data_IF_473535780474
#
_entry.id   IF_473535780474
#
_cell.length_a   1.000
_cell.length_b   1.000
_cell.length_c   1.000
_cell.angle_alpha   90.00
_cell.angle_beta   90.00
_cell.angle_gamma   90.00
#
_symmetry.space_group_name_H-M   'P 1'
#
loop_
_entity.id
_entity.type
_entity.pdbx_description
1 polymer ?
#
# COMPACT_ATOMS: atom_id res chain seq x y z
N UNK A 1 30.12 -5.00 -15.09
CA UNK A 1 29.89 -3.83 -15.23
C UNK A 1 30.39 -3.18 -13.17
N UNK A 2 31.22 -2.09 -13.42
CA UNK A 2 31.81 -1.88 -12.05
C UNK A 2 30.51 -1.10 -11.05
N UNK A 3 30.63 -0.67 -10.06
CA UNK A 3 30.42 -0.21 -8.64
C UNK A 3 30.18 1.62 -9.22
N UNK A 4 31.61 2.19 -9.93
CA UNK A 4 31.74 3.08 -9.96
C UNK A 4 30.79 3.51 -11.61
N UNK A 5 30.57 3.08 -12.58
CA UNK A 5 29.99 2.89 -13.56
C UNK A 5 28.55 3.11 -13.15
N UNK A 6 27.68 2.74 -11.77
CA UNK A 6 26.66 2.83 -11.06
C UNK A 6 26.24 3.75 -10.54
N UNK A 7 27.47 4.14 -9.87
CA UNK A 7 27.68 5.34 -9.03
C UNK A 7 27.19 6.66 -10.00
N UNK A 8 28.39 6.96 -11.41
CA UNK A 8 27.77 7.56 -12.49
C UNK A 8 26.70 7.80 -12.99
N UNK A 9 26.30 6.50 -13.03
CA UNK A 9 24.50 6.68 -14.00
C UNK A 9 23.00 6.40 -13.13
N UNK A 10 23.33 5.92 -11.68
CA UNK A 10 21.89 6.13 -11.16
C UNK A 10 21.69 7.50 -11.17
N UNK A 11 22.21 8.39 -10.46
CA UNK A 11 21.93 9.31 -10.03
C UNK A 11 21.33 10.42 -11.34
N UNK A 12 21.93 10.32 -12.53
CA UNK A 12 21.19 10.81 -14.11
C UNK A 12 19.95 9.59 -14.25
N UNK A 13 19.90 8.71 -13.95
CA UNK A 13 18.73 8.02 -14.37
C UNK A 13 17.64 8.14 -13.21
N UNK A 14 18.00 8.70 -11.93
CA UNK A 14 16.68 8.61 -11.10
C UNK A 14 16.04 10.85 -11.32
N UNK A 15 17.31 11.31 -11.98
CA UNK A 15 16.81 12.90 -12.60
C UNK A 15 16.45 12.75 -13.56
N UNK A 16 16.09 11.82 -14.36
CA UNK A 16 15.04 11.57 -15.68
C UNK A 16 14.22 10.87 -15.81
N UNK A 17 13.62 10.55 -14.24
CA UNK A 17 12.42 9.94 -14.14
C UNK A 17 11.03 10.92 -14.56
N UNK A 18 10.10 10.81 -15.13
CA UNK A 18 8.97 11.16 -16.02
C UNK A 18 7.83 10.94 -15.02
N UNK A 19 7.89 11.60 -13.82
CA UNK A 19 7.26 12.14 -13.10
C UNK A 19 5.98 12.51 -12.64
N UNK A 20 4.40 12.09 -13.24
CA UNK A 20 3.59 12.85 -13.92
C UNK A 20 3.29 13.97 -12.76
N UNK A 21 3.27 14.12 -11.06
CA UNK A 21 3.56 15.15 -10.47
C UNK A 21 4.63 15.39 -9.72
N UNK A 22 5.29 15.99 -9.44
CA UNK A 22 6.76 16.45 -8.03
C UNK A 22 6.45 17.26 -7.49
N UNK A 23 6.84 17.55 -6.46
CA UNK A 23 7.44 18.16 -5.40
C UNK A 23 8.63 19.06 -4.78
N UNK A 24 8.80 19.91 -4.47
CA UNK A 24 9.99 20.23 -3.63
C UNK A 24 10.12 20.65 -2.36
N UNK A 25 11.11 20.15 -1.39
CA UNK A 25 11.32 19.68 0.21
C UNK A 25 12.44 20.34 0.15
N UNK A 26 12.47 21.10 2.15
CA UNK A 26 13.41 21.74 2.10
C UNK A 26 14.01 23.08 1.55
N UNK A 27 15.18 23.20 1.77
CA UNK A 27 15.80 24.16 0.81
C UNK A 27 16.74 23.89 -0.84
N UNK A 28 16.16 22.62 -0.74
CA UNK A 28 16.85 21.79 -2.09
C UNK A 28 15.93 22.48 -3.65
N UNK A 29 16.53 22.23 -4.45
CA UNK A 29 16.00 22.41 -6.10
C UNK A 29 15.21 21.13 -6.48
N UNK A 30 15.69 19.98 -6.08
CA UNK A 30 15.56 18.72 -6.60
C UNK A 30 14.01 18.55 -6.43
N UNK A 31 13.67 18.23 -7.35
CA UNK A 31 11.95 17.68 -7.68
C UNK A 31 11.88 16.61 -8.09
N UNK A 32 10.90 15.52 -6.82
CA UNK A 32 10.65 14.10 -6.67
C UNK A 32 9.15 14.05 -6.79
N UNK A 33 8.51 13.08 -6.72
CA UNK A 33 7.74 12.25 -6.49
C UNK A 33 7.03 12.17 -5.08
N UNK A 34 7.88 12.62 -4.15
CA UNK A 34 7.83 12.32 -2.93
C UNK A 34 9.16 12.51 -1.89
N UNK A 35 9.32 13.31 -0.72
CA UNK A 35 10.39 13.67 -0.20
C UNK A 35 11.42 12.24 -0.16
N UNK A 36 12.47 12.56 -0.72
CA UNK A 36 13.54 11.27 -0.10
C UNK A 36 14.12 11.53 1.04
N UNK A 37 14.03 10.46 1.87
CA UNK A 37 14.82 9.79 2.73
C UNK A 37 15.84 9.06 2.98
N UNK A 38 15.78 8.01 2.14
CA UNK A 38 17.42 7.28 2.27
C UNK A 38 17.32 7.05 0.97
N UNK A 39 18.40 6.68 0.21
CA UNK A 39 18.92 5.49 -1.10
C UNK A 39 19.83 4.48 -0.41
N UNK A 40 18.97 3.32 -0.97
CA UNK A 40 19.23 1.75 -0.52
C UNK A 40 19.92 1.41 -1.97
N UNK A 41 21.65 1.14 -1.98
CA UNK A 41 22.06 0.27 -3.38
C UNK A 41 23.11 -0.17 -2.99
N UNK A 42 23.14 -1.54 -3.63
CA UNK A 42 24.30 -2.35 -3.06
C UNK A 42 24.21 -3.02 -4.12
N UNK A 43 25.45 -3.83 -4.83
CA UNK A 43 26.37 -4.41 -6.08
C UNK A 43 27.32 -5.21 -5.64
N UNK A 44 26.83 -6.46 -5.94
CA UNK A 44 27.99 -7.59 -5.09
C UNK A 44 28.46 -7.89 -3.95
N UNK A 45 27.49 -7.26 -2.76
CA UNK A 45 27.75 -7.38 -1.50
C UNK A 45 27.92 -5.91 -0.97
N UNK A 46 28.30 -4.93 -2.20
CA UNK A 46 28.98 -4.07 -1.71
C UNK A 46 28.18 -2.49 -1.92
N UNK A 47 27.92 -1.39 -0.78
CA UNK A 47 27.68 -0.31 -1.09
C UNK A 47 28.04 0.32 -2.58
N UNK A 48 27.16 0.79 -3.44
CA UNK A 48 27.47 1.36 -4.06
C UNK A 48 27.32 3.04 -3.51
N UNK A 49 28.64 3.71 -3.49
CA UNK A 49 28.68 5.16 -2.86
C UNK A 49 28.32 5.90 -4.36
N UNK A 50 26.88 6.80 -3.62
CA UNK A 50 26.31 7.82 -4.48
C UNK A 50 25.89 8.87 -3.94
N UNK A 51 25.26 9.72 -4.57
CA UNK A 51 24.70 11.23 -3.64
C UNK A 51 23.30 11.44 -4.89
N UNK A 52 22.29 11.51 -4.40
CA UNK A 52 21.09 11.81 -5.16
C UNK A 52 20.26 13.16 -4.15
N UNK A 53 19.88 14.36 -4.10
CA UNK A 53 19.25 14.95 -3.69
C UNK A 53 19.44 15.33 -2.21
N UNK A 54 21.03 15.39 -1.98
CA UNK A 54 21.45 15.48 -0.94
C UNK A 54 21.52 14.71 0.00
N UNK A 55 21.27 13.27 -0.40
CA UNK A 55 21.22 12.54 0.11
C UNK A 55 22.51 11.24 0.15
N UNK A 56 23.11 10.55 0.56
CA UNK A 56 24.69 9.70 0.26
C UNK A 56 23.15 8.19 0.85
N UNK A 57 24.32 7.56 -0.36
CA UNK A 57 23.61 6.07 -0.68
C UNK A 57 23.88 5.21 0.45
N UNK A 58 23.40 4.09 1.17
CA UNK A 58 23.98 3.35 2.36
C UNK A 58 23.14 1.69 1.86
N UNK A 59 23.91 0.92 2.92
CA UNK A 59 23.26 -0.17 2.87
C UNK A 59 21.97 -0.17 4.02
N UNK A 60 21.23 0.52 4.70
CA UNK A 60 20.11 0.89 5.61
C UNK A 60 19.02 0.98 4.63
N UNK A 61 17.68 0.49 4.88
CA UNK A 61 16.23 0.70 5.16
C UNK A 61 15.59 0.57 6.29
N UNK A 62 14.12 0.24 6.27
CA UNK A 62 13.22 1.02 6.96
C UNK A 62 11.76 -0.09 7.14
N UNK A 63 11.70 -0.72 7.73
CA UNK A 63 10.42 -1.94 7.59
C UNK A 63 8.94 -0.68 7.88
N UNK A 64 8.11 -1.44 8.24
CA UNK A 64 6.34 -0.74 8.28
C UNK A 64 6.88 0.04 9.52
N UNK A 65 6.34 1.04 9.51
CA UNK A 65 6.35 3.00 10.25
C UNK A 65 5.80 2.53 11.57
N UNK A 66 4.96 2.18 11.98
CA UNK A 66 4.35 1.51 13.14
C UNK A 66 5.17 0.07 13.86
N UNK A 67 5.23 -0.97 13.06
CA UNK A 67 5.31 -2.41 13.50
C UNK A 67 6.98 -2.93 13.62
N UNK A 68 7.66 -1.89 12.74
CA UNK A 68 9.32 -2.00 12.35
C UNK A 68 9.68 -0.94 11.94
N UNK A 69 9.81 0.05 13.38
CA UNK A 69 10.42 1.48 12.89
C UNK A 69 11.83 1.61 12.89
N UNK A 70 12.62 0.44 13.51
CA UNK A 70 14.31 0.30 13.33
C UNK A 70 14.77 0.52 11.99
N UNK A 71 16.47 1.29 11.83
CA UNK A 71 16.33 0.38 10.66
C UNK A 71 17.27 -0.74 10.34
N UNK A 72 16.60 -1.03 9.32
CA UNK A 72 17.55 -2.55 9.21
C UNK A 72 19.22 -3.06 8.13
N UNK A 73 19.56 -2.79 8.77
CA UNK A 73 20.64 -3.36 7.45
C UNK A 73 20.64 -4.07 6.56
N UNK A 74 20.97 -4.44 5.33
CA UNK A 74 20.51 -5.37 4.34
C UNK A 74 21.76 -5.48 3.66
N UNK A 75 21.96 -7.04 3.59
CA UNK A 75 23.27 -7.24 2.46
C UNK A 75 23.42 -7.32 1.08
N UNK A 76 22.11 -8.35 0.49
CA UNK A 76 22.16 -8.64 -0.65
C UNK A 76 20.53 -8.37 -0.78
N UNK A 77 19.81 -8.64 -1.73
CA UNK A 77 18.04 -8.80 -2.37
C UNK A 77 17.60 -9.61 -1.59
N UNK A 78 18.11 -10.54 -0.97
CA UNK A 78 17.71 -11.96 -0.51
C UNK A 78 17.41 -11.68 1.19
N UNK A 79 18.14 -11.24 1.58
CA UNK A 79 18.15 -10.35 2.67
C UNK A 79 17.07 -9.32 2.90
N UNK A 80 17.47 -8.41 1.83
CA UNK A 80 16.37 -7.21 1.67
C UNK A 80 14.88 -7.86 2.11
N UNK A 81 14.44 -9.07 1.16
CA UNK A 81 13.32 -9.11 0.80
C UNK A 81 12.67 -10.02 2.24
N UNK A 82 13.91 -11.08 3.41
CA UNK A 82 13.12 -11.75 4.19
C UNK A 82 12.96 -10.55 5.15
N UNK A 83 14.11 -9.88 5.56
CA UNK A 83 13.98 -9.04 6.58
C UNK A 83 12.92 -7.94 6.57
N UNK A 84 12.28 -7.74 5.41
CA UNK A 84 11.37 -6.93 5.14
C UNK A 84 9.88 -7.35 5.50
N UNK A 85 9.59 -8.73 5.03
CA UNK A 85 8.68 -9.33 5.05
C UNK A 85 8.37 -10.10 7.03
N UNK A 86 9.55 -9.78 7.33
CA UNK A 86 9.40 -9.76 9.20
C UNK A 86 9.56 -8.68 9.62
N UNK A 87 9.64 -7.72 8.90
CA UNK A 87 9.21 -6.44 9.63
C UNK A 87 8.04 -5.53 8.54
N UNK A 88 6.80 -6.60 8.54
CA UNK A 88 5.84 -6.31 7.60
C UNK A 88 5.56 -5.51 6.94
N UNK A 89 6.60 -5.41 5.74
CA UNK A 89 6.53 -5.34 4.32
C UNK A 89 6.68 -5.84 3.40
N UNK A 90 5.41 -6.68 2.41
CA UNK A 90 5.12 -7.52 1.20
C UNK A 90 6.36 -6.53 -0.15
N UNK A 91 6.67 -6.42 -0.53
CA UNK A 91 7.54 -6.00 -1.53
C UNK A 91 6.57 -6.31 -2.85
N UNK A 92 6.03 -7.68 -2.92
CA UNK A 92 5.79 -8.34 -4.20
C UNK A 92 4.20 -7.34 -4.47
N UNK A 93 4.11 -6.74 -5.54
CA UNK A 93 2.96 -6.00 -5.45
C UNK A 93 2.03 -7.18 -6.29
N UNK A 94 2.15 -8.28 -6.50
CA UNK A 94 1.25 -9.58 -6.87
C UNK A 94 1.26 -9.91 -5.77
N UNK A 95 2.18 -10.30 -4.70
CA UNK A 95 1.72 -11.07 -2.97
C UNK A 95 0.42 -10.44 -2.52
N UNK A 96 1.02 -9.05 -2.58
CA UNK A 96 -0.03 -7.87 -2.02
C UNK A 96 -1.18 -8.23 -2.29
N UNK A 97 -2.00 -8.37 -3.76
CA UNK A 97 -3.12 -8.75 -4.52
C UNK A 97 -3.22 -9.68 -4.27
N UNK A 98 -2.83 -11.13 -4.26
CA UNK A 98 -3.39 -12.35 -4.11
C UNK A 98 -3.50 -12.63 -2.18
N UNK A 99 -3.00 -11.38 -1.30
CA UNK A 99 -3.34 -11.54 0.03
C UNK A 99 -4.39 -10.89 0.12
N UNK A 100 -5.04 -9.68 -0.42
CA UNK A 100 -5.99 -8.65 -0.46
C UNK A 100 -7.40 -9.19 -0.94
N UNK A 101 -7.51 -10.20 -1.87
CA UNK A 101 -8.21 -10.69 -2.66
C UNK A 101 -8.83 -11.66 -2.06
N UNK A 102 -7.86 -12.95 -1.52
CA UNK A 102 -7.97 -14.17 -0.73
C UNK A 102 -8.83 -13.53 0.65
N UNK A 103 -8.54 -12.49 1.12
CA UNK A 103 -8.46 -12.16 2.30
C UNK A 103 -10.01 -11.35 2.17
N UNK A 104 -10.46 -10.73 0.78
CA UNK A 104 -11.56 -10.36 1.29
C UNK A 104 -13.03 -11.64 0.65
N UNK A 105 -12.35 -12.23 -0.60
CA UNK A 105 -13.08 -13.18 -0.61
C UNK A 105 -13.65 -14.30 0.83
N UNK A 106 -12.67 -14.52 1.70
CA UNK A 106 -12.88 -15.37 3.18
C UNK A 106 -14.11 -14.54 4.05
N UNK A 107 -13.38 -13.23 4.29
CA UNK A 107 -14.47 -12.50 5.14
C UNK A 107 -15.60 -12.46 4.24
N UNK A 108 -16.42 -12.26 3.06
CA UNK A 108 -17.37 -12.50 2.56
C UNK A 108 -17.87 -13.15 2.78
N UNK A 109 -17.39 -14.83 2.29
CA UNK A 109 -17.91 -16.07 2.48
C UNK A 109 -18.27 -16.62 3.89
N UNK A 110 -17.56 -15.91 5.28
CA UNK A 110 -17.74 -15.94 6.68
C UNK A 110 -19.20 -15.23 7.05
N UNK A 111 -19.45 -14.19 6.43
CA UNK A 111 -20.61 -13.25 6.74
C UNK A 111 -21.75 -13.76 5.44
N UNK A 112 -21.99 -14.74 4.70
CA UNK A 112 -22.49 -15.35 4.04
C UNK A 112 -23.00 -14.57 2.99
N UNK A 113 -22.09 -13.49 2.73
CA UNK A 113 -21.84 -13.04 1.09
C UNK A 113 -21.30 -13.20 0.13
N UNK A 114 -21.39 -12.32 -1.21
CA UNK A 114 -20.51 -12.67 -2.34
C UNK A 114 -19.81 -11.20 -2.70
N UNK A 115 -18.54 -11.45 -2.31
CA UNK A 115 -17.49 -10.48 -3.15
C UNK A 115 -17.91 -10.21 -4.36
N UNK A 116 -18.36 -8.89 -4.30
CA UNK A 116 -18.19 -8.12 -6.05
C UNK A 116 -16.34 -7.94 -6.57
N UNK A 117 -16.17 -8.91 -7.27
CA UNK A 117 -14.92 -8.83 -7.96
C UNK A 117 -14.35 -7.63 -8.78
N UNK A 118 -13.22 -7.04 -8.10
CA UNK A 118 -12.98 -5.84 -9.15
C UNK A 118 -11.41 -5.98 -8.86
N UNK A 119 -10.98 -6.74 -9.76
CA UNK A 119 -9.12 -6.66 -9.70
C UNK A 119 -8.46 -5.75 -10.33
N UNK A 120 -9.10 -4.11 -10.40
CA UNK A 120 -8.07 -2.97 -10.66
C UNK A 120 -8.54 -2.05 -9.72
N UNK A 121 -9.45 -2.32 -8.86
CA UNK A 121 -9.58 -1.82 -7.09
C UNK A 121 -8.35 -2.49 -6.48
N UNK A 122 -8.56 -3.73 -7.07
CA UNK A 122 -7.39 -4.84 -5.80
C UNK A 122 -6.07 -4.11 -6.33
N UNK A 123 -5.83 -3.83 -7.35
CA UNK A 123 -4.56 -3.51 -7.74
C UNK A 123 -3.97 -2.23 -7.34
N UNK A 124 -5.34 -1.08 -7.55
CA UNK A 124 -4.98 0.39 -7.10
C UNK A 124 -4.76 0.18 -5.29
N UNK A 125 -5.74 -0.65 -4.47
CA UNK A 125 -5.58 -0.80 -2.99
C UNK A 125 -4.04 -1.85 -2.67
N UNK A 126 -3.42 -2.50 -3.94
CA UNK A 126 -2.13 -2.83 -3.14
C UNK A 126 -1.08 -1.93 -3.50
N UNK A 127 -1.16 -0.88 -4.29
CA UNK A 127 -0.22 0.16 -4.80
C UNK A 127 -0.30 1.28 -2.98
N UNK A 128 -1.37 1.06 -2.58
CA UNK A 128 -1.51 2.15 -1.14
C UNK A 128 -1.08 1.58 0.05
N UNK A 129 -0.72 -0.58 0.65
CA UNK A 129 -0.32 -0.86 1.46
C UNK A 129 0.50 -1.42 1.55
N UNK A 130 1.74 -1.50 2.38
CA UNK A 130 2.75 -2.52 2.33
C UNK A 130 2.56 -3.57 3.07
N UNK A 131 1.16 -3.40 3.86
CA UNK A 131 1.05 -4.74 4.51
C UNK A 131 -0.49 -5.11 5.02
N UNK A 132 -0.61 -5.74 3.82
CA UNK A 132 -2.09 -5.50 3.51
C UNK A 132 -2.86 -6.63 4.54
N UNK A 133 -4.10 -5.86 5.58
CA UNK A 133 -4.95 -6.44 6.13
C UNK A 133 -6.51 -6.18 5.76
N UNK A 134 -7.34 -6.95 5.18
CA UNK A 134 -8.41 -7.62 4.51
C UNK A 134 -9.32 -6.84 6.19
N UNK A 135 -10.62 -6.14 6.05
CA UNK A 135 -11.37 -5.95 7.30
C UNK A 135 -13.01 -5.73 6.59
N UNK A 136 -13.88 -6.12 7.27
CA UNK A 136 -14.90 -6.26 7.15
C UNK A 136 -16.07 -5.34 8.11
N UNK A 137 -16.01 -4.48 7.05
CA UNK A 137 -17.26 -2.89 7.53
C UNK A 137 -18.41 -3.34 7.13
N UNK A 138 -19.75 -2.55 7.90
CA UNK A 138 -20.93 -1.92 7.80
C UNK A 138 -21.55 -1.03 7.80
N UNK A 139 -22.26 -0.25 6.59
CA UNK A 139 -23.04 0.92 6.76
C UNK A 139 -24.29 0.99 7.02
N UNK A 140 -25.06 2.11 7.42
CA UNK A 140 -25.94 1.78 8.11
C UNK A 140 -27.02 1.59 6.69
N UNK A 141 -27.98 0.50 6.62
CA UNK A 141 -29.32 0.20 5.64
C UNK A 141 -29.85 1.12 4.76
N UNK A 142 -29.67 2.53 5.78
CA UNK A 142 -30.79 3.60 5.21
C UNK A 142 -30.03 4.08 3.85
N UNK A 143 -28.40 4.18 3.83
CA UNK A 143 -28.03 3.93 2.31
C UNK A 143 -28.57 3.18 1.00
N UNK A 144 -28.79 1.86 1.91
CA UNK A 144 -29.23 1.12 0.33
C UNK A 144 -30.72 1.84 -0.62
N UNK A 145 -31.05 2.67 0.28
CA UNK A 145 -31.98 3.45 -0.26
C UNK A 145 -31.75 4.29 -2.04
N UNK A 146 -30.25 4.61 -1.86
CA UNK A 146 -29.45 5.08 -2.84
C UNK A 146 -28.94 4.11 -3.63
N UNK A 147 -29.44 4.56 -4.88
CA UNK A 147 -29.18 3.78 -6.28
C UNK A 147 -28.09 3.04 -6.10
N UNK A 148 -27.98 1.38 -6.28
CA UNK A 148 -26.43 0.77 -5.72
C UNK A 148 -25.26 0.75 -6.67
N UNK A 149 -25.52 1.42 -8.06
CA UNK A 149 -24.62 1.91 -8.89
C UNK A 149 -23.77 3.03 -8.52
N UNK A 150 -24.39 4.02 -7.39
CA UNK A 150 -24.03 5.45 -7.08
C UNK A 150 -23.01 4.92 -6.00
N UNK A 151 -23.71 4.46 -4.75
CA UNK A 151 -22.59 3.37 -3.72
C UNK A 151 -21.74 2.71 -4.33
N UNK A 152 -21.97 2.04 -4.90
CA UNK A 152 -20.58 1.00 -5.47
C UNK A 152 -19.62 2.25 -6.02
N UNK A 153 -19.76 3.04 -6.76
CA UNK A 153 -18.99 4.03 -7.52
C UNK A 153 -18.10 4.85 -6.36
N UNK A 154 -19.13 5.41 -5.47
CA UNK A 154 -18.93 6.24 -4.15
C UNK A 154 -17.80 5.77 -3.18
N UNK A 155 -18.07 4.27 -2.80
CA UNK A 155 -17.45 3.17 -1.94
C UNK A 155 -16.00 2.91 -2.50
N UNK A 156 -15.50 2.73 -3.78
CA UNK A 156 -14.72 2.61 -5.10
C UNK A 156 -14.03 3.54 -4.97
N UNK A 157 -14.04 4.78 -5.88
CA UNK A 157 -13.56 6.34 -6.07
C UNK A 157 -13.04 6.58 -4.71
N UNK A 158 -13.90 7.13 -3.68
CA UNK A 158 -13.38 7.68 -2.29
C UNK A 158 -12.89 6.96 -1.47
N UNK A 159 -13.33 5.81 -1.03
CA UNK A 159 -13.37 4.95 -0.12
C UNK A 159 -12.21 3.84 0.06
N UNK A 160 -11.82 3.49 -1.52
CA UNK A 160 -11.39 2.23 -1.69
C UNK A 160 -11.61 0.63 -1.47
N UNK A 161 -12.98 0.72 -0.84
CA UNK A 161 -14.09 -0.47 -0.72
C UNK A 161 -14.17 -1.03 -1.59
N UNK A 162 -14.20 -2.62 -1.30
CA UNK A 162 -14.67 -3.33 -2.58
C UNK A 162 -16.03 -3.58 -1.61
N UNK A 163 -17.11 -4.02 -2.27
CA UNK A 163 -18.36 -4.34 -2.28
C UNK A 163 -19.48 -5.42 -1.93
N UNK A 164 -20.32 -5.78 -1.75
CA UNK A 164 -20.56 -6.99 -1.11
C UNK A 164 -22.29 -7.21 -1.42
N UNK A 165 -22.25 -8.42 -1.69
CA UNK A 165 -23.92 -8.92 -2.50
C UNK A 165 -24.25 -9.80 -1.78
N UNK A 166 -25.77 -9.65 -1.47
CA UNK A 166 -26.83 -10.84 -0.77
C UNK A 166 -27.17 -12.09 -1.66
N UNK A 167 -27.49 -12.89 -1.17
CA UNK A 167 -27.60 -14.31 -2.03
C UNK A 167 -28.83 -13.82 -2.81
N UNK A 168 -29.82 -12.82 -2.68
CA UNK A 168 -30.44 -12.16 -3.77
C UNK A 168 -30.54 -11.10 -4.87
N UNK A 169 -28.78 -11.25 -4.84
CA UNK A 169 -27.82 -10.60 -6.00
C UNK A 169 -27.73 -8.97 -5.07
N UNK A 170 -28.69 -8.36 -4.64
CA UNK A 170 -28.82 -7.07 -3.68
C UNK A 170 -27.17 -6.67 -2.96
N UNK A 171 -27.32 -5.36 -3.42
CA UNK A 171 -26.17 -4.56 -2.59
C UNK A 171 -26.36 -4.75 -1.28
N UNK A 172 -25.62 -5.31 -0.39
CA UNK A 172 -25.31 -6.03 1.09
C UNK A 172 -25.10 -4.65 1.53
N UNK A 173 -25.53 -3.96 3.19
CA UNK A 173 -25.23 -2.70 3.41
C UNK A 173 -23.66 -3.29 4.56
N UNK A 174 -22.95 -4.06 3.66
CA UNK A 174 -21.58 -4.02 4.06
C UNK A 174 -20.54 -3.93 3.00
N UNK A 175 -18.95 -3.61 3.26
CA UNK A 175 -17.81 -3.34 2.35
C UNK A 175 -16.97 -4.10 3.27
N UNK A 176 -15.87 -4.24 2.30
CA UNK A 176 -14.05 -4.50 2.66
C UNK A 176 -13.45 -3.88 2.40
N UNK A 177 -12.78 -3.42 3.39
CA UNK A 177 -11.90 -2.17 3.42
C UNK A 177 -10.40 -2.92 4.07
N UNK A 178 -9.17 -2.19 2.99
CA UNK A 178 -7.90 -2.90 3.25
C UNK A 178 -7.28 -1.89 4.07
N UNK A 179 -6.56 -2.59 5.72
CA UNK A 179 -5.71 -1.27 6.14
C UNK A 179 -3.76 -1.88 6.28
N UNK A 180 -3.28 -0.95 6.64
CA UNK A 180 -1.79 -1.01 6.31
C UNK A 180 -1.19 -1.56 7.55
N UNK A 181 -1.84 -1.99 8.62
CA UNK A 181 -1.65 -1.87 10.32
C UNK A 181 -2.63 -3.33 10.50
N UNK A 182 -2.00 -3.79 11.22
CA UNK A 182 -2.55 -5.01 12.51
C UNK A 182 -3.07 -3.44 13.61
N UNK A 183 -4.04 -3.63 14.10
CA UNK A 183 -4.75 -2.60 15.19
C UNK A 183 -5.17 -3.75 16.40
N UNK A 184 -4.66 -3.49 17.16
CA UNK A 184 -4.91 -4.15 18.51
C UNK A 184 -6.32 -4.29 18.88
N UNK A 185 -7.40 -3.72 18.45
CA UNK A 185 -8.79 -4.30 18.41
C UNK A 185 -9.02 -4.68 17.67
N UNK A 186 -7.89 -5.57 16.64
CA UNK A 186 -8.78 -6.24 15.68
C UNK A 186 -9.61 -5.11 14.48
N UNK A 187 -9.43 -3.96 14.53
CA UNK A 187 -9.74 -2.89 14.13
C UNK A 187 -11.03 -2.17 14.04
N UNK A 188 -11.70 -2.39 14.47
CA UNK A 188 -12.73 -1.78 15.16
C UNK A 188 -12.82 -0.60 15.06
N UNK A 189 -12.16 -0.08 15.86
CA UNK A 189 -11.64 1.66 15.39
C UNK A 189 -11.80 2.26 14.39
N UNK A 190 -10.38 1.48 13.60
CA UNK A 190 -10.49 1.37 12.39
C UNK A 190 -11.90 1.59 11.16
N UNK A 191 -12.74 0.68 11.59
CA UNK A 191 -13.86 0.09 11.01
C UNK A 191 -14.98 1.62 11.58
N UNK A 192 -14.93 1.77 12.45
CA UNK A 192 -16.13 2.83 12.95
C UNK A 192 -15.77 4.37 12.73
N UNK A 193 -14.45 4.53 12.76
CA UNK A 193 -13.91 5.87 11.64
C UNK A 193 -14.14 6.07 10.44
N UNK A 194 -14.33 5.03 9.93
CA UNK A 194 -14.69 4.87 8.26
C UNK A 194 -16.49 4.71 8.27
N UNK A 195 -17.20 4.27 8.91
CA UNK A 195 -18.70 4.68 8.67
C UNK A 195 -18.94 5.89 8.94
N UNK A 196 -18.48 7.32 9.77
CA UNK A 196 -18.94 7.99 10.18
C UNK A 196 -18.46 9.14 8.55
N UNK A 197 -17.42 8.83 7.85
CA UNK A 197 -17.00 9.34 6.73
C UNK A 197 -17.64 9.38 5.25
N UNK A 198 -18.04 7.60 5.02
CA UNK A 198 -18.19 7.23 4.18
C UNK A 198 -19.35 7.83 3.40
N UNK A 199 -19.99 8.64 3.53
CA UNK A 199 -21.53 8.38 3.42
C UNK A 199 -21.95 10.10 3.18
N UNK A 200 -20.98 10.79 3.30
CA UNK A 200 -21.50 12.53 2.93
C UNK A 200 -20.44 13.09 1.76
#
# INVERSE_FOLDING_TARGET
MSSDVLADILPKAFASLPWPKTMRWASGATRWVRPLHSILTLFDGAVVALTFADIASGDQTRGHRFHAPSPITVRDFADYRNKLATAKVVIDAAERRRTIAAGARRLAREAGLTLVEDEALVAEIAGLVEWPIPMLGRFDKRFLDVPAEVLVATMKVNQKYLSLREGNGNLAPNFITVANLEARDGGKQIIAGKDRKSVV
#
